data_IF_884276682155
#
_entry.id   IF_884276682155
#
_cell.length_a   1.000
_cell.length_b   1.000
_cell.length_c   1.000
_cell.angle_alpha   90.00
_cell.angle_beta   90.00
_cell.angle_gamma   90.00
#
_symmetry.space_group_name_H-M   'P 1'
#
loop_
_entity.id
_entity.type
_entity.pdbx_description
1 polymer ?
#
# COMPACT_ATOMS: atom_id res chain seq x y z
N UNK A 1 -16.00 -13.33 -36.79
CA UNK A 1 -15.73 -12.61 -35.42
C UNK A 1 -14.67 -12.08 -35.68
N UNK A 2 -13.96 -10.92 -35.75
CA UNK A 2 -13.00 -10.33 -36.01
C UNK A 2 -12.25 -10.36 -34.72
N UNK A 3 -11.14 -11.39 -34.36
CA UNK A 3 -10.40 -11.57 -33.41
C UNK A 3 -9.13 -10.45 -33.92
N UNK A 4 -9.57 -8.96 -32.76
CA UNK A 4 -8.70 -8.06 -32.90
C UNK A 4 -7.32 -8.85 -32.49
N UNK A 5 -5.71 -8.43 -33.48
CA UNK A 5 -4.73 -9.35 -33.05
C UNK A 5 -3.70 -7.90 -32.89
N UNK A 6 -4.24 -6.90 -32.79
CA UNK A 6 -3.76 -5.81 -31.81
C UNK A 6 -3.74 -5.86 -30.31
N UNK A 7 -2.79 -6.02 -29.68
CA UNK A 7 -2.29 -5.95 -28.89
C UNK A 7 -3.17 -5.26 -27.73
N UNK A 8 -3.71 -4.53 -27.75
CA UNK A 8 -4.52 -3.93 -26.97
C UNK A 8 -5.98 -4.25 -26.58
N UNK A 9 -6.25 -5.23 -26.65
CA UNK A 9 -7.55 -5.97 -26.55
C UNK A 9 -8.70 -4.78 -25.81
N UNK A 10 -8.60 -3.99 -26.02
CA UNK A 10 -9.92 -3.03 -25.42
C UNK A 10 -10.34 -3.17 -24.30
N UNK A 11 -9.75 -3.82 -22.87
CA UNK A 11 -10.27 -4.53 -22.13
C UNK A 11 -10.98 -3.10 -21.00
N UNK A 12 -10.72 -2.08 -21.16
CA UNK A 12 -10.98 -0.47 -20.99
C UNK A 12 -13.00 -0.61 -20.92
N UNK A 13 -13.08 -0.82 -22.35
CA UNK A 13 -14.52 -1.03 -22.88
C UNK A 13 -15.23 -1.78 -22.30
N UNK A 14 -15.03 -2.73 -21.61
CA UNK A 14 -15.69 -3.76 -20.91
C UNK A 14 -15.63 -3.97 -19.50
N UNK A 15 -15.13 -2.73 -19.09
CA UNK A 15 -14.90 -2.49 -17.62
C UNK A 15 -16.33 -2.37 -16.99
N UNK A 16 -17.17 -2.69 -15.83
CA UNK A 16 -17.86 -2.02 -15.24
C UNK A 16 -18.14 -0.40 -15.22
N UNK A 17 -18.78 0.31 -15.29
CA UNK A 17 -18.89 1.67 -15.30
C UNK A 17 -19.02 2.41 -13.92
N UNK A 18 -19.11 1.57 -13.10
CA UNK A 18 -19.13 1.81 -12.06
C UNK A 18 -17.87 1.71 -10.94
N UNK A 19 -16.67 1.06 -12.21
CA UNK A 19 -15.11 1.22 -11.73
C UNK A 19 -14.49 2.16 -12.44
N UNK A 20 -14.92 2.93 -13.19
CA UNK A 20 -14.28 3.67 -14.40
C UNK A 20 -13.80 4.52 -13.15
N UNK A 21 -12.68 4.62 -13.50
CA UNK A 21 -11.77 6.24 -12.23
C UNK A 21 -11.37 5.58 -10.77
N UNK A 22 -11.84 4.68 -10.66
CA UNK A 22 -11.62 3.37 -8.86
C UNK A 22 -10.78 2.47 -9.40
N UNK A 23 -10.40 2.19 -10.17
CA UNK A 23 -9.27 1.25 -10.43
C UNK A 23 -8.24 1.28 -11.76
N UNK A 24 -7.07 0.88 -10.84
CA UNK A 24 -6.01 1.06 -11.69
C UNK A 24 -6.46 -0.36 -13.04
N UNK A 25 -6.07 0.31 -14.36
CA UNK A 25 -6.02 -0.07 -15.27
C UNK A 25 -5.36 -0.86 -15.96
N UNK A 26 -3.85 -0.87 -15.48
CA UNK A 26 -3.21 -1.86 -15.49
C UNK A 26 -3.34 -3.50 -14.74
N UNK A 27 -3.90 -3.74 -13.62
CA UNK A 27 -4.73 -4.36 -13.09
C UNK A 27 -5.62 -4.70 -13.60
N UNK A 28 -6.73 -4.18 -13.92
CA UNK A 28 -7.83 -4.99 -14.54
C UNK A 28 -7.27 -5.78 -16.22
N UNK A 29 -6.09 -4.48 -17.10
CA UNK A 29 -5.41 -5.65 -17.97
C UNK A 29 -5.23 -7.01 -17.65
N UNK A 30 -4.17 -7.15 -16.70
CA UNK A 30 -3.48 -8.18 -15.65
C UNK A 30 -4.90 -9.60 -15.61
N UNK A 31 -5.72 -8.77 -15.16
CA UNK A 31 -6.85 -9.60 -14.73
C UNK A 31 -7.54 -10.26 -15.71
N UNK A 32 -7.69 -9.15 -17.10
CA UNK A 32 -8.35 -9.61 -18.10
C UNK A 32 -7.89 -10.46 -18.80
N UNK A 33 -6.44 -10.49 -19.06
CA UNK A 33 -5.17 -11.30 -19.60
C UNK A 33 -5.39 -13.13 -19.08
N UNK A 34 -5.96 -13.21 -17.59
CA UNK A 34 -6.25 -14.76 -17.46
C UNK A 34 -7.53 -14.91 -17.24
N UNK A 35 -8.22 -14.28 -17.34
CA UNK A 35 -9.50 -14.73 -17.16
C UNK A 35 -9.54 -15.45 -19.02
N UNK A 36 -9.12 -14.78 -20.24
CA UNK A 36 -9.05 -14.88 -21.16
C UNK A 36 -8.63 -16.51 -21.50
N UNK A 37 -7.92 -16.43 -20.60
CA UNK A 37 -6.83 -18.06 -20.72
C UNK A 37 -7.89 -18.75 -19.99
N UNK A 38 -8.36 -18.87 -19.10
CA UNK A 38 -10.01 -19.46 -18.41
C UNK A 38 -10.23 -19.86 -19.20
N UNK A 39 -11.25 -19.19 -19.95
CA UNK A 39 -12.20 -19.69 -21.21
C UNK A 39 -11.79 -20.08 -22.24
N UNK A 40 -10.44 -20.36 -21.96
CA UNK A 40 -9.80 -20.65 -23.58
C UNK A 40 -10.41 -22.48 -24.04
N UNK A 41 -10.78 -21.94 -25.39
CA UNK A 41 -11.36 -23.72 -25.80
C UNK A 41 -10.67 -25.09 -25.95
N UNK A 42 -9.54 -24.67 -25.97
CA UNK A 42 -8.58 -26.23 -25.74
C UNK A 42 -8.19 -26.12 -24.18
N UNK A 43 -8.47 -27.22 -23.89
CA UNK A 43 -7.99 -27.01 -21.94
C UNK A 43 -6.77 -27.24 -21.62
N UNK A 44 -5.61 -27.80 -22.55
CA UNK A 44 -4.26 -27.37 -22.22
C UNK A 44 -3.64 -26.08 -22.04
N UNK A 45 -4.29 -25.36 -22.75
CA UNK A 45 -4.08 -23.74 -22.76
C UNK A 45 -4.64 -23.23 -21.62
N UNK A 46 -5.59 -23.73 -20.93
CA UNK A 46 -6.05 -23.14 -19.52
C UNK A 46 -4.52 -23.14 -18.49
N UNK A 47 -4.86 -22.03 -17.80
CA UNK A 47 -3.79 -21.81 -16.59
C UNK A 47 -4.42 -22.93 -15.15
N UNK A 48 -3.25 -23.28 -14.36
CA UNK A 48 -3.80 -24.34 -13.18
C UNK A 48 -4.60 -23.12 -12.52
N UNK A 49 -5.18 -23.89 -11.17
CA UNK A 49 -5.76 -23.10 -10.43
C UNK A 49 -4.90 -22.02 -9.44
N UNK A 50 -3.56 -23.15 -9.66
CA UNK A 50 -2.72 -22.87 -8.63
C UNK A 50 -1.86 -21.40 -9.13
N UNK A 51 -1.89 -21.61 -10.65
CA UNK A 51 -1.08 -20.03 -11.13
C UNK A 51 -2.48 -19.08 -11.58
N UNK A 52 -3.44 -19.62 -11.34
CA UNK A 52 -4.47 -18.15 -11.47
C UNK A 52 -3.91 -17.24 -10.31
N UNK A 53 -4.09 -18.28 -8.76
CA UNK A 53 -4.43 -18.34 -7.36
C UNK A 53 -3.32 -17.13 -7.04
N UNK A 54 -1.67 -17.73 -7.57
CA UNK A 54 -0.61 -17.02 -7.72
C UNK A 54 -0.70 -15.53 -8.28
N UNK A 55 -1.86 -15.09 -9.16
CA UNK A 55 -1.07 -13.89 -9.85
C UNK A 55 -2.19 -13.15 -8.97
N UNK A 56 -3.45 -13.58 -8.59
CA UNK A 56 -4.34 -12.44 -8.16
C UNK A 56 -3.83 -12.60 -6.68
N UNK A 57 -2.95 -13.52 -5.73
CA UNK A 57 -2.29 -12.75 -4.68
C UNK A 57 -1.66 -11.99 -5.02
N UNK A 58 -0.75 -11.75 -5.78
CA UNK A 58 0.33 -10.66 -6.55
C UNK A 58 -0.64 -9.54 -6.68
N UNK A 59 -1.56 -9.41 -7.18
CA UNK A 59 -2.50 -7.88 -7.82
C UNK A 59 -2.62 -7.84 -6.59
N UNK A 60 -3.85 -8.46 -5.69
CA UNK A 60 -3.78 -8.31 -4.26
C UNK A 60 -3.23 -7.34 -3.18
N UNK A 61 -1.52 -7.63 -3.36
CA UNK A 61 -0.35 -7.76 -2.66
C UNK A 61 -0.06 -6.09 -3.40
N UNK A 62 -0.06 -6.18 -4.67
CA UNK A 62 -0.09 -5.31 -5.47
C UNK A 62 -0.63 -3.89 -4.62
N UNK A 63 -2.13 -3.85 -4.60
CA UNK A 63 -3.19 -2.76 -3.72
C UNK A 63 -2.80 -2.75 -2.43
N UNK A 64 -2.56 -3.77 -1.38
CA UNK A 64 -2.12 -3.30 -0.47
C UNK A 64 -0.90 -2.97 -0.04
N UNK A 65 0.11 -2.85 -1.11
CA UNK A 65 1.27 -1.86 -0.74
C UNK A 65 0.96 -0.65 -1.50
N UNK A 66 -0.14 -0.82 -2.40
CA UNK A 66 -0.13 1.14 -2.49
C UNK A 66 -0.88 1.95 -1.36
N UNK A 67 -1.72 1.27 -0.82
CA UNK A 67 -2.44 1.55 0.61
C UNK A 67 -1.81 1.52 1.92
N UNK A 68 -0.68 0.65 1.48
CA UNK A 68 0.02 0.92 2.66
C UNK A 68 1.55 1.93 2.55
N UNK A 69 1.71 2.31 1.57
CA UNK A 69 2.81 3.53 1.17
C UNK A 69 2.17 4.31 1.47
N UNK A 70 0.70 4.93 1.61
CA UNK A 70 0.21 5.57 2.12
C UNK A 70 0.53 5.79 3.81
N UNK A 71 0.35 4.31 4.45
CA UNK A 71 0.65 4.14 5.93
C UNK A 71 2.09 4.41 6.04
N UNK A 72 3.20 4.11 5.45
CA UNK A 72 4.46 4.18 5.39
C UNK A 72 4.89 5.63 4.77
N UNK A 73 4.17 5.93 3.94
CA UNK A 73 4.45 7.95 3.66
C UNK A 73 4.18 8.22 5.57
N UNK A 74 3.46 8.04 6.00
CA UNK A 74 2.48 8.47 7.69
C UNK A 74 3.42 7.05 8.57
N UNK A 75 4.66 7.48 7.96
CA UNK A 75 5.57 6.54 8.88
C UNK A 75 5.25 5.82 10.62
N UNK A 76 4.85 5.07 10.51
CA UNK A 76 4.68 4.67 12.44
C UNK A 76 5.39 5.03 13.29
N UNK A 77 5.48 6.76 13.24
CA UNK A 77 6.33 7.48 14.23
C UNK A 77 5.55 7.81 15.33
N UNK A 78 4.33 6.77 16.03
CA UNK A 78 3.70 7.02 17.18
C UNK A 78 4.97 6.56 18.49
N UNK A 79 6.10 6.27 18.40
CA UNK A 79 7.27 5.44 19.22
C UNK A 79 7.97 7.22 19.31
N UNK A 80 8.21 7.54 18.31
CA UNK A 80 9.19 8.47 17.95
C UNK A 80 8.58 9.87 18.78
N UNK A 81 7.40 10.10 18.38
CA UNK A 81 6.04 11.16 18.51
C UNK A 81 6.29 11.16 20.47
N UNK A 82 5.92 9.78 20.78
CA UNK A 82 6.07 9.64 22.44
C UNK A 82 7.06 10.04 22.65
N UNK A 83 8.38 10.11 22.56
CA UNK A 83 9.89 10.15 22.74
C UNK A 83 9.80 11.45 22.83
N UNK A 84 9.63 12.37 21.83
CA UNK A 84 9.47 13.78 21.50
C UNK A 84 8.81 14.35 22.53
N UNK A 85 7.11 14.28 22.97
CA UNK A 85 6.87 14.52 24.10
C UNK A 85 7.55 14.19 25.39
N UNK A 86 7.91 12.82 26.20
CA UNK A 86 8.55 12.76 27.09
C UNK A 86 9.74 13.59 27.48
N UNK A 87 10.56 13.91 26.31
CA UNK A 87 11.45 14.60 26.09
C UNK A 87 11.06 16.12 26.47
N UNK A 88 10.04 16.61 26.35
CA UNK A 88 9.51 18.16 25.72
C UNK A 88 9.26 18.68 27.47
N UNK A 89 8.45 17.43 27.84
CA UNK A 89 8.59 17.81 29.65
C UNK A 89 9.46 17.54 30.70
N UNK A 90 10.29 16.95 29.74
CA UNK A 90 11.65 16.39 31.06
C UNK A 90 12.64 18.02 30.96
N UNK A 91 12.54 18.58 29.63
CA UNK A 91 13.08 20.00 29.38
C UNK A 91 12.53 20.93 30.25
N UNK A 92 10.77 20.95 30.22
CA UNK A 92 10.30 21.55 30.52
C UNK A 92 10.63 21.90 32.57
N UNK A 93 10.80 20.92 32.67
CA UNK A 93 11.23 20.25 34.22
C UNK A 93 12.40 20.58 34.24
N UNK A 94 13.12 20.80 33.83
CA UNK A 94 14.64 21.55 33.90
C UNK A 94 14.58 23.09 33.64
N UNK A 95 13.92 23.77 32.70
CA UNK A 95 13.81 25.10 32.38
C UNK A 95 13.15 26.04 33.68
N UNK A 96 12.17 25.23 33.75
CA UNK A 96 11.38 25.51 35.13
C UNK A 96 11.95 25.15 36.89
N UNK A 97 12.73 26.14 36.95
CA UNK A 97 14.21 25.87 38.11
C UNK A 97 13.79 25.33 39.77
N UNK A 98 13.85 24.26 39.57
CA UNK A 98 14.38 24.28 41.72
C UNK A 98 15.95 24.85 42.00
N UNK A 99 15.73 26.10 41.97
CA UNK A 99 17.44 26.82 42.61
C UNK A 99 17.05 25.97 43.99
N UNK A 100 18.30 25.20 44.00
CA UNK A 100 18.64 24.74 45.59
C UNK A 100 20.09 23.75 45.19
N UNK A 101 21.05 25.08 44.50
CA UNK A 101 22.71 25.10 45.04
C UNK A 101 22.57 24.94 46.50
N UNK A 102 22.92 24.40 47.16
CA UNK A 102 23.64 24.79 48.81
C UNK A 102 25.06 24.87 48.88
N UNK A 103 25.75 26.28 49.01
CA UNK A 103 27.27 25.79 49.32
C UNK A 103 27.57 26.88 50.46
N UNK A 104 28.23 26.59 51.65
CA UNK A 104 29.02 26.86 52.75
C UNK A 104 29.72 28.24 52.45
N UNK A 105 29.75 29.37 53.23
CA UNK A 105 30.98 29.65 53.85
C UNK A 105 31.02 30.76 53.02
N UNK A 106 30.85 32.22 54.03
CA UNK A 106 32.04 32.92 54.50
C UNK A 106 31.24 34.21 55.08
N UNK A 107 31.31 34.53 56.30
CA UNK A 107 31.51 35.08 57.32
C UNK A 107 31.96 35.44 58.80
#
# INVERSE_FOLDING_TARGET
AAMTDDGNAGWDEILDKQLVGKCDLNEVRILASIAQKCIHKSPRKRPSIVDISRVLSMLKQRHLSKNESISLARGDFSHVIKRIESQQIQLSNLTSGKEKVRDSNNT
#
